data_IF_851323131949
#
_entry.id   IF_851323131949
#
_cell.length_a   1.000
_cell.length_b   1.000
_cell.length_c   1.000
_cell.angle_alpha   90.00
_cell.angle_beta   90.00
_cell.angle_gamma   90.00
#
_symmetry.space_group_name_H-M   'P 1'
#
loop_
_entity.id
_entity.type
_entity.pdbx_description
1 polymer ?
#
# COMPACT_ATOMS: atom_id res chain seq x y z
N UNK A 1 -33.58 27.71 45.20
CA UNK A 1 -32.46 26.51 44.17
C UNK A 1 -33.00 25.30 44.11
N UNK A 2 -33.17 25.43 42.68
CA UNK A 2 -34.26 24.83 42.20
C UNK A 2 -33.66 23.08 41.89
N UNK A 3 -34.64 22.41 41.92
CA UNK A 3 -34.69 20.77 41.08
C UNK A 3 -35.02 21.21 40.04
N UNK A 4 -34.60 20.62 39.28
CA UNK A 4 -36.00 19.26 38.29
C UNK A 4 -35.19 18.96 36.73
N UNK A 5 -35.23 17.35 36.54
CA UNK A 5 -35.66 16.98 35.77
C UNK A 5 -35.29 16.82 34.66
N UNK A 6 -34.35 16.58 33.54
CA UNK A 6 -34.81 16.54 31.96
C UNK A 6 -34.08 15.12 31.55
N UNK A 7 -34.50 13.93 31.75
CA UNK A 7 -34.83 12.94 30.92
C UNK A 7 -33.56 13.26 29.54
N UNK A 8 -32.78 11.65 29.82
CA UNK A 8 -32.20 11.14 28.45
C UNK A 8 -33.02 10.92 27.69
N UNK A 9 -32.52 11.63 25.84
CA UNK A 9 -32.51 10.46 24.66
C UNK A 9 -31.66 10.35 23.93
N UNK A 10 -31.80 8.81 23.82
CA UNK A 10 -31.33 8.08 22.17
C UNK A 10 -29.84 8.78 21.98
N UNK A 11 -29.03 7.57 21.85
CA UNK A 11 -28.07 7.76 20.80
C UNK A 11 -28.95 7.65 19.36
N UNK A 12 -27.81 8.74 18.67
CA UNK A 12 -27.84 8.77 17.43
C UNK A 12 -27.06 7.58 16.84
N UNK A 13 -26.66 7.19 15.78
CA UNK A 13 -25.83 6.23 15.42
C UNK A 13 -23.96 7.17 15.37
N UNK A 14 -22.89 6.92 15.67
CA UNK A 14 -21.83 7.11 15.10
C UNK A 14 -21.72 6.36 13.82
N UNK A 15 -22.24 6.41 13.00
CA UNK A 15 -21.19 6.22 11.28
C UNK A 15 -19.89 6.71 11.31
N UNK A 16 -18.77 6.11 11.85
CA UNK A 16 -17.02 6.27 12.16
C UNK A 16 -17.01 6.05 10.66
N UNK A 17 -16.99 7.42 10.33
CA UNK A 17 -16.51 7.69 8.86
C UNK A 17 -14.68 7.78 9.14
N UNK A 18 -14.13 6.90 8.11
CA UNK A 18 -12.76 7.09 8.23
C UNK A 18 -12.07 7.96 8.01
N UNK A 19 -11.79 9.24 8.53
CA UNK A 19 -10.99 10.14 9.03
C UNK A 19 -10.47 10.25 10.41
N UNK A 20 -9.38 9.71 10.40
CA UNK A 20 -8.41 9.79 11.72
C UNK A 20 -7.08 8.90 11.51
N UNK A 21 -6.09 9.18 10.21
CA UNK A 21 -4.83 8.95 10.02
C UNK A 21 -4.23 10.57 10.79
N UNK A 22 -3.58 10.02 11.92
CA UNK A 22 -2.77 11.48 12.02
C UNK A 22 -1.37 11.76 11.13
N UNK A 23 -1.49 12.16 10.27
CA UNK A 23 -0.45 13.05 8.98
C UNK A 23 0.27 14.10 9.41
N UNK A 24 0.79 13.89 10.28
CA UNK A 24 1.82 15.13 11.23
C UNK A 24 2.48 15.28 9.63
N UNK A 25 2.05 16.08 8.96
CA UNK A 25 2.32 16.81 7.84
C UNK A 25 4.31 16.40 7.21
N UNK A 26 3.90 15.74 6.04
CA UNK A 26 5.24 15.81 5.49
C UNK A 26 5.84 17.05 5.09
N UNK A 27 7.14 16.97 6.28
CA UNK A 27 8.00 17.71 6.23
C UNK A 27 9.09 17.86 5.20
N UNK A 28 9.40 18.41 4.14
CA UNK A 28 10.50 18.19 3.34
C UNK A 28 11.90 18.30 4.22
N UNK A 29 12.82 17.49 4.08
CA UNK A 29 14.10 17.39 5.37
C UNK A 29 14.43 18.96 5.16
N UNK A 30 14.68 19.30 6.36
CA UNK A 30 15.49 21.15 6.43
C UNK A 30 16.62 21.07 5.65
N UNK A 31 17.31 22.42 5.29
CA UNK A 31 18.57 23.11 4.56
C UNK A 31 19.54 21.69 4.09
N UNK A 32 19.53 20.93 4.08
CA UNK A 32 19.95 19.76 3.53
C UNK A 32 21.26 20.59 1.82
N UNK A 33 22.38 19.65 2.19
CA UNK A 33 23.11 20.65 1.27
C UNK A 33 22.35 19.73 -0.53
N UNK A 34 22.52 20.84 -1.21
CA UNK A 34 22.20 20.53 -2.50
C UNK A 34 22.31 19.68 -2.92
N UNK A 35 23.51 19.04 -2.87
CA UNK A 35 24.44 18.08 -3.46
C UNK A 35 23.90 16.46 -2.90
N UNK A 36 23.26 16.50 -1.64
CA UNK A 36 22.77 15.42 -0.92
C UNK A 36 21.01 15.29 -1.35
N UNK A 37 20.37 16.60 -1.81
CA UNK A 37 19.20 16.60 -2.28
C UNK A 37 19.24 15.82 -3.85
N UNK A 38 19.97 16.47 -4.66
CA UNK A 38 19.83 15.85 -5.70
C UNK A 38 20.73 14.50 -5.91
N UNK A 39 21.54 14.33 -5.09
CA UNK A 39 21.75 12.95 -5.11
C UNK A 39 20.94 11.74 -4.57
N UNK A 40 20.26 11.73 -3.41
CA UNK A 40 19.24 11.42 -2.89
C UNK A 40 18.38 10.87 -4.26
N UNK A 41 17.30 12.17 -4.91
CA UNK A 41 16.50 11.97 -6.17
C UNK A 41 17.14 11.12 -6.94
N UNK A 42 18.54 11.14 -7.60
CA UNK A 42 18.94 10.19 -8.63
C UNK A 42 18.47 8.64 -8.14
N UNK A 43 18.95 8.54 -6.34
CA UNK A 43 18.91 7.51 -5.65
C UNK A 43 17.13 6.66 -6.10
N UNK A 44 16.67 7.39 -5.91
CA UNK A 44 15.31 7.49 -6.33
C UNK A 44 14.81 7.24 -7.50
N UNK A 45 15.35 7.78 -8.48
CA UNK A 45 14.73 7.59 -9.54
C UNK A 45 15.36 6.24 -10.17
N UNK A 46 16.55 6.38 -9.83
CA UNK A 46 17.90 4.65 -9.91
C UNK A 46 16.44 3.23 -9.76
N UNK A 47 16.09 3.64 -8.41
CA UNK A 47 15.52 2.55 -7.94
C UNK A 47 13.85 2.23 -8.99
N UNK A 48 13.43 3.61 -9.37
CA UNK A 48 12.42 3.53 -9.99
C UNK A 48 12.49 3.03 -11.55
N UNK A 49 14.09 2.82 -12.30
CA UNK A 49 14.16 2.66 -13.27
C UNK A 49 14.34 1.35 -13.18
N UNK A 50 14.65 0.93 -12.25
CA UNK A 50 14.75 -0.88 -11.82
C UNK A 50 13.54 -1.58 -12.04
N UNK A 51 12.71 -1.22 -11.73
CA UNK A 51 10.98 -1.13 -11.58
C UNK A 51 10.57 -1.17 -13.00
N UNK A 52 11.09 0.00 -13.73
CA UNK A 52 10.48 0.85 -14.96
C UNK A 52 8.86 1.21 -14.95
N UNK A 53 8.78 1.69 -13.38
CA UNK A 53 7.58 2.71 -13.43
C UNK A 53 8.27 4.02 -11.90
N UNK A 54 7.98 4.84 -11.37
CA UNK A 54 8.15 5.60 -10.53
C UNK A 54 7.51 4.77 -9.01
N UNK A 55 8.36 4.78 -7.87
CA UNK A 55 8.10 4.15 -7.19
C UNK A 55 9.08 5.33 -6.14
N UNK A 56 8.48 5.42 -4.92
CA UNK A 56 8.84 6.38 -3.99
C UNK A 56 9.10 5.50 -2.62
N UNK A 57 10.35 5.18 -2.36
CA UNK A 57 10.24 4.15 -1.24
C UNK A 57 10.04 4.86 0.09
N UNK A 58 9.62 3.51 0.66
CA UNK A 58 9.18 4.19 2.56
C UNK A 58 11.02 4.18 3.13
N UNK A 59 10.75 5.37 3.96
CA UNK A 59 9.65 6.29 4.16
C UNK A 59 9.02 7.45 3.14
N UNK A 60 7.85 7.36 2.21
CA UNK A 60 7.34 7.99 1.53
C UNK A 60 7.55 9.46 1.73
N UNK A 61 7.04 10.26 3.01
CA UNK A 61 7.57 11.24 3.49
C UNK A 61 9.15 11.95 3.10
N UNK A 62 9.88 11.33 3.32
CA UNK A 62 11.14 11.95 3.07
C UNK A 62 11.67 11.82 2.08
N UNK A 63 11.06 10.72 0.78
CA UNK A 63 11.08 10.95 -0.64
C UNK A 63 10.44 11.43 -1.13
N UNK A 64 9.11 12.01 -0.92
CA UNK A 64 8.69 13.36 -1.19
C UNK A 64 9.63 14.74 -1.32
N UNK A 65 9.71 14.58 0.24
CA UNK A 65 10.39 15.99 0.87
C UNK A 65 11.88 16.28 -0.27
N UNK A 66 12.60 14.91 -0.73
CA UNK A 66 13.88 15.05 -1.51
C UNK A 66 13.22 15.23 -2.90
N UNK A 67 12.54 15.10 -3.15
CA UNK A 67 11.76 15.67 -4.58
C UNK A 67 11.48 17.08 -4.31
N UNK A 68 11.08 17.39 -4.15
CA UNK A 68 10.15 18.59 -3.45
C UNK A 68 11.56 19.54 -3.22
N UNK A 69 12.84 19.38 -2.83
CA UNK A 69 13.94 20.22 -2.76
C UNK A 69 14.99 20.35 -3.94
N UNK A 70 14.10 19.14 -4.52
CA UNK A 70 14.98 19.30 -6.03
C UNK A 70 14.60 20.43 -6.64
N UNK A 71 12.48 20.61 -7.00
CA UNK A 71 12.13 21.75 -7.34
C UNK A 71 12.54 23.06 -6.66
N UNK A 72 12.55 22.92 -5.83
CA UNK A 72 13.63 24.42 -4.97
C UNK A 72 14.61 24.42 -5.36
N UNK A 73 15.46 23.68 -5.61
CA UNK A 73 17.01 24.11 -5.97
C UNK A 73 16.81 24.64 -7.46
N UNK A 74 15.94 23.98 -8.45
CA UNK A 74 15.86 24.35 -9.86
C UNK A 74 15.60 25.64 -9.91
N UNK A 75 14.68 26.24 -8.41
CA UNK A 75 14.21 27.83 -8.55
C UNK A 75 15.00 28.80 -8.65
N UNK A 76 15.75 28.04 -7.56
CA UNK A 76 17.45 29.14 -7.08
C UNK A 76 18.56 29.27 -7.42
N UNK A 77 18.73 28.43 -8.61
CA UNK A 77 20.10 27.85 -9.48
C UNK A 77 19.91 27.45 -11.07
N UNK A 78 20.63 28.41 -11.78
CA UNK A 78 20.61 28.27 -13.24
C UNK A 78 22.17 27.95 -13.57
N UNK A 79 22.39 26.45 -13.79
CA UNK A 79 23.86 26.27 -13.12
C UNK A 79 24.99 27.02 -14.77
N UNK A 80 25.71 27.37 -13.94
CA UNK A 80 26.61 28.60 -14.25
C UNK A 80 28.46 27.86 -14.30
N UNK A 81 28.23 27.46 -15.62
CA UNK A 81 29.65 27.37 -16.42
C UNK A 81 30.96 27.08 -16.20
N UNK A 82 30.72 26.17 -14.65
CA UNK A 82 32.12 25.89 -13.94
C UNK A 82 31.55 24.45 -13.54
N UNK A 83 32.35 23.41 -13.56
CA UNK A 83 32.38 22.00 -12.67
C UNK A 83 31.72 22.11 -11.44
N UNK A 84 30.64 22.37 -11.40
CA UNK A 84 29.90 22.35 -10.09
C UNK A 84 29.13 20.59 -9.93
N UNK A 85 29.96 19.71 -8.75
CA UNK A 85 29.40 18.33 -8.59
C UNK A 85 27.43 18.76 -8.86
N UNK A 86 27.31 19.81 -8.42
CA UNK A 86 26.12 19.63 -8.17
C UNK A 86 25.08 19.73 -9.81
N UNK A 87 25.70 20.42 -10.28
CA UNK A 87 25.49 20.61 -11.73
C UNK A 87 25.31 19.26 -12.90
N UNK A 88 26.82 18.04 -12.54
CA UNK A 88 26.68 17.07 -13.31
C UNK A 88 25.90 16.03 -12.51
N UNK A 89 25.40 16.46 -11.14
CA UNK A 89 24.39 15.26 -10.47
C UNK A 89 23.13 15.66 -11.14
N UNK A 90 22.96 16.77 -11.38
CA UNK A 90 21.50 17.39 -11.78
C UNK A 90 21.17 17.26 -13.25
N UNK A 91 22.07 16.96 -14.10
CA UNK A 91 22.22 16.03 -15.37
C UNK A 91 21.93 14.92 -15.94
N UNK A 92 22.70 14.13 -14.55
CA UNK A 92 22.38 13.10 -14.32
C UNK A 92 21.11 12.32 -13.95
N UNK A 93 20.42 13.35 -12.94
CA UNK A 93 19.02 13.54 -12.72
C UNK A 93 18.19 13.30 -13.85
N UNK A 94 18.32 14.31 -14.79
CA UNK A 94 17.58 14.71 -15.76
C UNK A 94 17.69 13.59 -16.99
N UNK A 95 19.26 12.65 -17.08
CA UNK A 95 18.87 11.44 -18.11
C UNK A 95 18.37 10.83 -17.08
N UNK A 96 18.58 10.37 -16.07
CA UNK A 96 17.49 9.18 -15.71
C UNK A 96 16.00 9.06 -15.62
N UNK A 97 15.53 10.40 -15.47
CA UNK A 97 14.22 10.88 -15.97
C UNK A 97 14.02 10.35 -17.46
N UNK A 98 14.44 10.75 -17.78
CA UNK A 98 14.40 10.96 -19.01
C UNK A 98 14.19 8.90 -19.97
N UNK A 99 15.25 8.76 -19.42
CA UNK A 99 15.19 7.04 -19.46
C UNK A 99 13.96 6.06 -18.73
N UNK A 100 13.45 6.68 -17.79
CA UNK A 100 12.69 6.64 -17.07
C UNK A 100 11.37 6.81 -17.75
N UNK A 101 11.00 7.49 -18.13
CA UNK A 101 9.86 7.82 -18.86
C UNK A 101 10.33 7.14 -20.02
N UNK A 102 10.97 6.64 -21.06
CA UNK A 102 10.99 6.01 -22.16
C UNK A 102 10.70 4.91 -21.53
N UNK A 103 11.06 4.60 -21.03
CA UNK A 103 10.65 2.74 -19.91
C UNK A 103 9.52 2.77 -19.92
N UNK A 104 8.74 3.73 -19.64
CA UNK A 104 7.35 3.64 -19.18
C UNK A 104 6.32 3.66 -20.72
N UNK A 105 6.86 4.30 -21.44
CA UNK A 105 6.21 4.58 -22.63
C UNK A 105 6.36 3.23 -23.39
N UNK A 106 7.48 2.66 -23.21
CA UNK A 106 7.78 1.05 -24.17
C UNK A 106 6.54 0.31 -23.49
N UNK A 107 6.25 0.57 -21.87
CA UNK A 107 5.73 -0.78 -21.70
C UNK A 107 4.16 -0.08 -21.85
N UNK A 108 3.64 0.75 -21.94
CA UNK A 108 2.65 1.18 -22.60
C UNK A 108 2.35 0.85 -23.68
N UNK A 109 3.36 0.91 -24.80
CA UNK A 109 2.64 0.35 -25.80
C UNK A 109 3.12 -0.93 -26.44
N UNK A 110 3.61 -1.87 -25.46
CA UNK A 110 3.61 -3.03 -25.36
C UNK A 110 1.71 -3.25 -25.06
N UNK A 111 1.34 -2.58 -24.59
CA UNK A 111 0.03 -2.94 -23.87
C UNK A 111 -1.23 -2.04 -24.49
N UNK A 112 -1.09 -1.44 -25.46
CA UNK A 112 -1.75 -0.34 -26.10
C UNK A 112 -3.19 -1.58 -26.81
N UNK A 113 -2.89 -2.59 -26.60
CA UNK A 113 -4.18 -3.29 -27.22
C UNK A 113 -5.53 -3.18 -25.87
N UNK A 114 -5.12 -2.88 -24.93
CA UNK A 114 -6.08 -3.10 -23.91
C UNK A 114 -6.66 -1.48 -23.74
N UNK A 115 -6.02 -0.35 -24.31
CA UNK A 115 -6.33 0.77 -24.32
C UNK A 115 -7.74 1.09 -25.06
N UNK A 116 -8.55 1.03 -24.35
CA UNK A 116 -10.02 1.59 -25.44
C UNK A 116 -9.83 3.12 -25.46
N UNK A 117 -10.46 3.45 -26.64
CA UNK A 117 -10.43 4.84 -26.65
C UNK A 117 -12.02 5.50 -26.04
N UNK A 118 -11.45 5.69 -24.68
CA UNK A 118 -12.58 5.65 -23.61
C UNK A 118 -11.82 6.80 -23.10
N UNK A 119 -12.73 8.01 -22.40
CA UNK A 119 -12.69 8.82 -21.72
C UNK A 119 -11.58 9.21 -20.62
N UNK A 120 -11.32 7.95 -19.90
CA UNK A 120 -9.95 7.68 -19.19
C UNK A 120 -8.44 7.96 -19.65
N UNK A 121 -8.60 7.85 -21.48
CA UNK A 121 -7.08 7.80 -22.05
C UNK A 121 -7.11 9.62 -22.43
N UNK A 122 -7.90 9.63 -22.63
CA UNK A 122 -7.82 11.58 -22.89
C UNK A 122 -8.08 12.37 -21.29
N UNK A 123 -8.70 11.63 -20.62
CA UNK A 123 -8.98 13.15 -19.54
C UNK A 123 -7.75 12.87 -18.56
N UNK A 124 -7.17 11.20 -18.14
CA UNK A 124 -6.55 11.27 -17.47
C UNK A 124 -4.48 11.41 -18.22
N UNK A 125 -4.66 10.31 -19.24
CA UNK A 125 -3.13 9.91 -19.62
C UNK A 125 -2.29 10.78 -20.39
N UNK A 126 -3.63 11.74 -21.13
CA UNK A 126 -3.21 13.14 -22.04
C UNK A 126 -2.61 13.83 -21.05
N UNK A 127 -3.33 14.33 -19.96
CA UNK A 127 -3.34 15.38 -19.15
C UNK A 127 -1.67 15.14 -17.81
N UNK A 128 -1.92 13.75 -17.61
CA UNK A 128 -0.21 13.63 -17.18
C UNK A 128 0.73 13.66 -18.23
N UNK A 129 0.62 12.98 -19.20
CA UNK A 129 2.02 13.12 -20.08
C UNK A 129 1.87 14.63 -20.52
N UNK A 130 0.99 15.67 -20.16
CA UNK A 130 1.27 17.06 -21.20
C UNK A 130 1.98 17.59 -19.25
N UNK A 131 1.50 17.29 -18.21
CA UNK A 131 2.29 17.98 -17.57
C UNK A 131 3.92 17.50 -17.03
N UNK A 132 3.96 16.43 -17.55
CA UNK A 132 5.06 14.79 -17.28
C UNK A 132 6.45 16.32 -18.16
N UNK A 133 5.63 16.70 -19.79
CA UNK A 133 6.35 17.10 -20.53
C UNK A 133 6.94 18.07 -20.09
N UNK A 134 6.30 19.36 -19.78
CA UNK A 134 6.20 20.64 -18.99
C UNK A 134 7.25 20.53 -17.99
N UNK A 135 6.81 19.18 -17.01
CA UNK A 135 8.45 19.15 -15.54
C UNK A 135 9.70 18.72 -16.68
N UNK A 136 9.91 18.04 -17.35
CA UNK A 136 10.97 17.65 -18.13
C UNK A 136 11.15 19.22 -18.97
N UNK A 137 10.77 19.78 -19.09
CA UNK A 137 11.00 21.29 -20.24
C UNK A 137 11.81 22.06 -18.79
N UNK A 138 11.24 21.82 -17.90
CA UNK A 138 11.91 22.58 -16.83
C UNK A 138 13.53 22.28 -16.29
N UNK A 139 13.07 20.83 -16.42
CA UNK A 139 14.87 20.64 -16.29
C UNK A 139 15.51 20.39 -17.25
N UNK A 140 15.38 20.36 -18.81
CA UNK A 140 16.09 20.42 -19.68
C UNK A 140 16.78 21.62 -20.05
N UNK A 141 16.01 22.64 -19.68
CA UNK A 141 16.30 24.34 -19.66
C UNK A 141 17.53 24.81 -18.37
N UNK A 142 17.25 24.26 -17.34
CA UNK A 142 18.09 24.34 -16.24
C UNK A 142 19.39 24.23 -16.50
N UNK A 143 19.51 23.18 -17.25
CA UNK A 143 20.96 21.95 -18.04
C UNK A 143 21.38 23.07 -18.89
N UNK A 144 20.81 24.29 -19.72
CA UNK A 144 21.08 24.65 -21.33
C UNK A 144 21.77 26.16 -20.68
N UNK A 145 21.19 26.49 -19.45
CA UNK A 145 21.85 27.77 -18.85
C UNK A 145 21.20 28.88 -19.45
N UNK A 146 20.49 28.81 -20.33
CA UNK A 146 19.31 30.00 -21.17
C UNK A 146 18.50 30.54 -20.19
N UNK A 147 18.71 31.77 -19.21
CA UNK A 147 17.84 32.31 -18.49
C UNK A 147 16.47 32.72 -18.68
N UNK A 148 16.10 33.09 -20.20
CA UNK A 148 15.21 33.70 -20.68
C UNK A 148 14.29 32.22 -21.15
N UNK A 149 14.83 31.17 -21.34
CA UNK A 149 14.00 30.08 -21.90
C UNK A 149 14.02 29.33 -20.57
N UNK A 150 14.50 29.28 -19.09
CA UNK A 150 14.12 28.44 -18.50
C UNK A 150 12.94 29.45 -17.38
N UNK A 151 12.86 30.77 -17.39
CA UNK A 151 11.92 30.96 -17.10
C UNK A 151 10.78 30.94 -17.62
N UNK A 152 10.24 30.88 -19.13
CA UNK A 152 9.23 30.22 -19.38
C UNK A 152 8.73 28.70 -19.42
N UNK A 153 9.82 27.98 -19.31
CA UNK A 153 9.60 26.39 -18.94
C UNK A 153 8.69 26.59 -17.63
N UNK A 154 9.40 27.35 -16.88
CA UNK A 154 8.96 27.21 -15.53
C UNK A 154 7.83 27.97 -15.10
N UNK A 155 7.06 29.04 -15.97
CA UNK A 155 5.70 29.50 -16.35
C UNK A 155 4.93 28.75 -16.98
N UNK A 156 5.41 28.32 -17.65
CA UNK A 156 4.58 27.21 -19.04
C UNK A 156 4.07 26.36 -17.75
N UNK A 157 5.31 25.23 -16.73
CA UNK A 157 4.85 24.65 -15.94
C UNK A 157 3.79 24.81 -14.80
N UNK A 158 4.23 25.95 -14.24
CA UNK A 158 2.99 26.98 -13.19
C UNK A 158 1.90 26.55 -14.08
N UNK A 159 1.87 27.46 -15.27
CA UNK A 159 0.22 27.46 -16.18
C UNK A 159 -0.50 25.98 -16.37
N UNK A 160 0.57 24.87 -16.35
CA UNK A 160 -0.21 23.80 -16.77
C UNK A 160 -0.63 23.02 -15.56
N UNK A 161 -0.04 23.13 -14.31
CA UNK A 161 -0.58 22.66 -12.77
C UNK A 161 -1.32 23.22 -12.22
N UNK A 162 -1.64 24.51 -12.92
CA UNK A 162 -2.85 25.67 -12.46
C UNK A 162 -4.12 24.95 -13.20
N UNK A 163 -4.05 24.78 -14.85
CA UNK A 163 -5.09 24.41 -15.54
C UNK A 163 -5.45 23.29 -14.96
N UNK A 164 -4.26 22.26 -14.57
CA UNK A 164 -4.92 20.97 -14.52
C UNK A 164 -3.98 20.16 -13.57
N UNK A 165 -4.83 20.78 -11.94
CA UNK A 165 -3.67 20.26 -11.17
C UNK A 165 -3.48 18.56 -10.51
N UNK A 166 -2.47 18.57 -10.39
CA UNK A 166 -2.60 16.68 -10.13
C UNK A 166 -2.86 16.50 -9.33
N UNK A 167 -3.42 16.92 -8.64
CA UNK A 167 -4.43 16.50 -7.29
C UNK A 167 -6.12 16.42 -8.27
N UNK A 168 -6.15 16.75 -9.07
CA UNK A 168 -7.68 17.26 -9.27
C UNK A 168 -7.79 15.64 -10.82
N UNK A 169 -6.04 15.51 -11.05
CA UNK A 169 -6.59 14.28 -12.18
C UNK A 169 -6.25 13.11 -11.08
N UNK A 170 -5.92 12.92 -10.16
CA UNK A 170 -6.08 12.07 -9.11
C UNK A 170 -6.99 11.78 -8.56
N UNK A 171 -7.98 12.45 -8.55
CA UNK A 171 -9.73 12.06 -8.08
C UNK A 171 -10.39 12.19 -8.84
N UNK A 172 -9.96 12.61 -10.27
CA UNK A 172 -10.08 12.14 -11.62
C UNK A 172 -10.54 10.62 -11.94
N UNK A 173 -8.95 10.05 -11.77
CA UNK A 173 -8.70 8.81 -11.65
C UNK A 173 -9.63 8.03 -10.67
N UNK A 174 -10.11 8.37 -9.03
CA UNK A 174 -11.12 7.94 -8.51
C UNK A 174 -11.86 8.23 -9.07
N UNK A 175 -12.85 8.63 -9.40
CA UNK A 175 -14.26 8.85 -9.89
C UNK A 175 -14.56 8.01 -11.13
N UNK A 176 -13.29 8.02 -12.00
CA UNK A 176 -13.82 7.21 -13.26
C UNK A 176 -13.61 5.58 -13.31
N UNK A 177 -12.74 5.05 -12.10
CA UNK A 177 -12.42 4.00 -11.56
C UNK A 177 -13.82 3.32 -10.64
N UNK A 178 -14.24 4.34 -10.07
CA UNK A 178 -15.71 3.91 -9.44
C UNK A 178 -16.86 3.30 -10.09
N UNK A 179 -16.90 4.13 -11.14
CA UNK A 179 -18.32 4.21 -12.18
C UNK A 179 -18.34 2.83 -13.21
N UNK A 180 -18.96 1.63 -13.28
CA UNK A 180 -18.36 0.68 -13.96
C UNK A 180 -17.83 0.89 -15.55
N UNK A 181 -19.13 1.69 -16.07
CA UNK A 181 -18.89 2.16 -17.46
C UNK A 181 -18.02 3.30 -18.07
N UNK A 182 -17.24 4.08 -16.94
CA UNK A 182 -16.05 4.74 -17.41
C UNK A 182 -14.65 4.04 -17.01
N UNK A 183 -14.85 2.83 -16.18
CA UNK A 183 -13.87 1.78 -15.44
C UNK A 183 -12.87 1.49 -16.70
N UNK A 184 -11.76 1.56 -16.97
CA UNK A 184 -10.65 0.94 -18.42
C UNK A 184 -10.62 -0.57 -18.08
N UNK A 185 -10.68 -1.00 -16.68
CA UNK A 185 -10.13 -2.17 -16.34
C UNK A 185 -11.42 -3.27 -16.34
N UNK A 186 -12.89 -2.52 -15.52
CA UNK A 186 -13.79 -2.98 -16.26
C UNK A 186 -14.46 -3.37 -17.17
N UNK A 187 -14.49 -2.31 -18.50
CA UNK A 187 -14.65 -2.40 -19.64
C UNK A 187 -13.08 -3.64 -20.47
N UNK A 188 -12.11 -3.68 -20.12
CA UNK A 188 -11.28 -4.43 -20.75
C UNK A 188 -11.86 -6.05 -20.08
N UNK A 189 -11.92 -6.63 -19.25
CA UNK A 189 -12.05 -7.37 -18.56
C UNK A 189 -13.42 -8.19 -19.33
N UNK A 190 -14.52 -7.08 -19.41
CA UNK A 190 -16.00 -7.80 -20.18
C UNK A 190 -15.60 -7.88 -21.35
N UNK A 191 -14.86 -6.70 -22.26
CA UNK A 191 -14.89 -7.11 -23.55
C UNK A 191 -14.05 -8.80 -24.10
N UNK A 192 -12.70 -8.90 -23.00
CA UNK A 192 -12.24 -10.58 -23.44
C UNK A 192 -11.51 -11.09 -22.14
N UNK A 193 -13.04 -12.24 -22.52
CA UNK A 193 -13.19 -13.42 -21.70
C UNK A 193 -12.01 -13.98 -21.35
N UNK A 194 -11.37 -14.28 -22.61
CA UNK A 194 -10.01 -15.17 -22.19
C UNK A 194 -8.74 -14.54 -21.88
N UNK A 195 -8.69 -13.50 -21.70
CA UNK A 195 -7.22 -12.24 -21.10
C UNK A 195 -7.36 -11.55 -19.95
N UNK A 196 -8.91 -12.02 -19.18
CA UNK A 196 -8.89 -11.24 -18.02
C UNK A 196 -7.44 -10.60 -17.24
N UNK A 197 -7.10 -11.63 -16.70
CA UNK A 197 -5.55 -11.75 -15.71
C UNK A 197 -4.36 -10.41 -16.90
N UNK A 198 -4.35 -10.70 -17.64
CA UNK A 198 -3.15 -9.67 -18.25
C UNK A 198 -4.33 -8.66 -18.56
N UNK A 199 -5.26 -8.55 -18.69
CA UNK A 199 -5.75 -7.38 -18.43
C UNK A 199 -5.68 -6.58 -17.13
N UNK A 200 -6.13 -7.22 -16.10
CA UNK A 200 -5.91 -7.04 -14.55
C UNK A 200 -4.78 -6.39 -14.62
N UNK A 201 -3.61 -7.50 -14.51
CA UNK A 201 -2.08 -6.98 -14.40
C UNK A 201 -1.61 -5.59 -15.16
N UNK A 202 -2.17 -5.22 -16.64
CA UNK A 202 -2.03 -4.43 -17.17
C UNK A 202 -2.10 -3.20 -16.63
N UNK A 203 -4.10 -2.93 -16.23
CA UNK A 203 -4.65 -1.67 -15.92
C UNK A 203 -4.36 -1.05 -14.27
N UNK A 204 -3.86 -2.48 -13.52
CA UNK A 204 -3.55 -2.24 -12.51
C UNK A 204 -2.10 -1.20 -12.53
N UNK A 205 -0.91 -1.53 -13.20
CA UNK A 205 -0.06 -1.15 -13.43
C UNK A 205 -0.10 0.17 -13.93
N UNK A 206 -0.77 0.50 -15.12
CA UNK A 206 -1.27 1.89 -15.67
C UNK A 206 -1.87 2.98 -14.43
N UNK A 207 -2.60 2.31 -13.62
CA UNK A 207 -3.19 3.10 -12.16
C UNK A 207 -2.28 3.88 -11.92
N UNK A 208 -1.22 2.82 -10.78
CA UNK A 208 -0.38 2.89 -10.20
C UNK A 208 1.05 3.72 -10.95
N UNK A 209 1.33 3.55 -11.91
CA UNK A 209 2.28 4.33 -12.66
C UNK A 209 1.75 5.97 -13.15
N UNK A 210 0.79 5.96 -13.17
CA UNK A 210 -0.09 7.54 -13.58
C UNK A 210 -0.22 8.25 -12.05
N UNK A 211 -0.21 7.24 -10.72
CA UNK A 211 -0.63 8.39 -9.24
C UNK A 211 0.91 8.32 -9.56
N UNK A 212 1.71 7.94 -9.29
CA UNK A 212 2.88 7.56 -8.87
C UNK A 212 3.56 8.93 -9.58
N UNK A 213 3.46 8.91 -11.45
CA UNK A 213 3.56 9.71 -11.85
C UNK A 213 2.72 11.21 -11.32
N UNK A 214 1.72 11.48 -11.34
CA UNK A 214 1.24 12.59 -10.70
C UNK A 214 1.89 13.34 -8.62
N UNK A 215 2.61 12.04 -8.22
CA UNK A 215 3.09 12.61 -6.81
C UNK A 215 4.51 13.00 -7.38
N UNK A 216 5.36 12.35 -8.17
CA UNK A 216 6.59 13.18 -8.71
C UNK A 216 6.29 14.18 -9.26
N UNK A 217 5.43 14.63 -9.75
CA UNK A 217 4.98 15.75 -10.60
C UNK A 217 4.94 16.91 -9.33
N UNK A 218 3.86 16.72 -8.25
CA UNK A 218 3.12 17.37 -7.10
C UNK A 218 4.55 17.77 -6.43
N UNK A 219 5.66 16.91 -6.02
CA UNK A 219 6.75 16.85 -5.22
C UNK A 219 7.41 18.02 -5.90
N UNK A 220 7.39 18.14 -7.33
CA UNK A 220 8.38 19.16 -8.05
C UNK A 220 7.90 20.52 -8.12
N UNK A 221 6.13 20.34 -8.42
CA UNK A 221 5.14 21.77 -8.70
C UNK A 221 5.60 22.30 -6.74
N UNK A 222 5.56 21.27 -5.62
CA UNK A 222 5.48 22.12 -4.88
C UNK A 222 6.33 22.30 -4.20
N UNK A 223 8.45 22.32 -4.64
CA UNK A 223 9.24 22.59 -4.36
C UNK A 223 9.51 24.13 -5.22
N UNK A 224 9.03 24.00 -6.33
CA UNK A 224 8.93 25.43 -7.66
C UNK A 224 7.99 26.67 -7.20
N UNK A 225 6.86 26.27 -6.49
CA UNK A 225 5.39 27.09 -6.58
C UNK A 225 5.19 27.06 -5.15
N UNK A 226 5.09 26.29 -4.24
CA UNK A 226 4.35 26.16 -3.29
C UNK A 226 4.78 25.83 -1.67
N UNK A 227 6.46 26.91 -1.86
CA UNK A 227 7.23 26.77 -0.70
C UNK A 227 7.26 25.37 0.02
N UNK A 228 7.24 24.32 -0.63
CA UNK A 228 7.69 22.49 -0.57
C UNK A 228 6.45 22.38 0.56
N UNK A 229 5.36 22.75 0.44
CA UNK A 229 4.19 22.60 1.00
C UNK A 229 3.87 20.89 0.27
N UNK A 230 3.49 20.24 0.74
CA UNK A 230 3.40 18.32 0.24
C UNK A 230 2.14 18.09 1.00
N UNK A 231 1.21 19.05 1.35
CA UNK A 231 -0.13 18.63 1.44
C UNK A 231 -0.86 18.28 0.24
N UNK A 232 -0.99 18.35 -1.07
CA UNK A 232 -1.53 18.17 -2.14
C UNK A 232 -0.98 16.31 -2.31
N UNK A 233 0.56 16.04 -2.22
CA UNK A 233 1.20 14.88 -2.18
C UNK A 233 0.29 14.03 -1.20
N UNK A 234 0.54 14.53 -0.45
CA UNK A 234 -1.06 13.20 0.91
C UNK A 234 -1.86 13.34 0.18
N UNK A 235 -2.39 14.35 -0.15
CA UNK A 235 -4.05 13.87 -0.69
C UNK A 235 -4.03 12.61 -1.90
N UNK A 236 -3.03 12.85 -2.89
CA UNK A 236 -2.64 12.27 -4.09
C UNK A 236 -2.12 10.89 -3.59
N UNK A 237 -1.93 10.81 -2.00
CA UNK A 237 -1.60 9.41 -1.64
C UNK A 237 -2.62 8.20 -1.14
N UNK A 238 -3.05 9.31 -0.27
CA UNK A 238 -4.56 8.72 0.23
C UNK A 238 -5.26 8.38 -0.78
N UNK A 239 -5.50 9.10 -2.54
CA UNK A 239 -6.18 8.79 -3.39
C UNK A 239 -5.35 6.91 -4.16
N UNK A 240 -4.46 7.10 -3.91
CA UNK A 240 -4.39 6.13 -4.13
C UNK A 240 -4.58 4.88 -3.35
N UNK A 241 -4.93 4.99 -1.95
CA UNK A 241 -5.33 3.97 -1.23
C UNK A 241 -7.16 3.17 -1.65
N UNK A 242 -7.20 4.77 -2.32
CA UNK A 242 -9.03 4.37 -2.66
C UNK A 242 -8.87 3.88 -4.10
N UNK A 243 -8.24 4.02 -4.82
CA UNK A 243 -7.72 2.92 -6.09
C UNK A 243 -7.46 1.57 -6.08
N UNK A 244 -6.64 1.41 -4.85
CA UNK A 244 -6.35 -0.26 -4.23
C UNK A 244 -7.84 -0.55 -3.86
N UNK A 245 -8.85 0.33 -3.05
CA UNK A 245 -10.26 -0.37 -2.55
C UNK A 245 -10.69 -0.72 -3.86
N UNK A 246 -11.01 0.31 -5.17
CA UNK A 246 -11.70 -0.42 -6.33
C UNK A 246 -11.13 -1.50 -6.84
N UNK A 247 -9.91 -1.36 -7.24
CA UNK A 247 -9.28 -2.86 -7.82
C UNK A 247 -9.13 -3.97 -7.09
N UNK A 248 -9.29 -4.00 -5.68
CA UNK A 248 -9.88 -5.28 -4.81
C UNK A 248 -11.10 -5.70 -4.91
N UNK A 249 -12.07 -4.53 -5.07
CA UNK A 249 -13.38 -4.74 -5.01
C UNK A 249 -13.33 -5.65 -6.48
N UNK A 250 -12.81 -5.12 -7.56
CA UNK A 250 -13.08 -5.56 -9.33
C UNK A 250 -12.80 -6.88 -8.92
N UNK A 251 -11.49 -7.60 -8.10
CA UNK A 251 -10.45 -8.26 -7.95
C UNK A 251 -11.23 -9.79 -7.77
N UNK A 252 -12.33 -9.28 -6.60
CA UNK A 252 -13.64 -9.78 -5.72
C UNK A 252 -14.59 -10.10 -7.01
N UNK A 253 -14.93 -8.87 -7.67
CA UNK A 253 -16.35 -9.58 -8.29
C UNK A 253 -16.29 -9.96 -9.60
N UNK A 254 -14.72 -9.86 -10.00
CA UNK A 254 -14.70 -11.08 -11.26
C UNK A 254 -13.90 -12.26 -10.82
N UNK A 255 -13.66 -12.25 -9.63
CA UNK A 255 -12.78 -13.59 -9.16
C UNK A 255 -11.23 -13.70 -10.35
N UNK A 256 -10.67 -12.70 -10.70
CA UNK A 256 -9.27 -12.42 -11.76
C UNK A 256 -8.18 -11.81 -10.43
N UNK A 257 -7.09 -11.63 -10.85
CA UNK A 257 -5.58 -11.45 -10.10
C UNK A 257 -5.09 -12.33 -9.38
N UNK A 258 -4.03 -12.08 -9.24
CA UNK A 258 -3.09 -12.90 -8.47
C UNK A 258 -3.45 -13.80 -7.24
N UNK A 259 -4.33 -13.19 -6.21
CA UNK A 259 -4.85 -13.70 -5.25
C UNK A 259 -6.08 -14.60 -5.32
N UNK A 260 -6.85 -14.04 -6.45
CA UNK A 260 -8.08 -14.97 -6.65
C UNK A 260 -7.28 -16.06 -7.06
N UNK A 261 -6.34 -16.37 -8.04
CA UNK A 261 -5.19 -17.69 -8.59
C UNK A 261 -5.06 -18.30 -7.43
N UNK A 262 -4.18 -17.62 -6.38
CA UNK A 262 -3.49 -18.37 -5.52
C UNK A 262 -4.93 -19.04 -4.25
N UNK A 263 -5.87 -18.18 -4.18
CA UNK A 263 -7.10 -18.99 -3.57
C UNK A 263 -7.81 -19.89 -4.05
N UNK A 264 -7.73 -20.02 -5.22
CA UNK A 264 -8.51 -20.95 -6.05
C UNK A 264 -7.61 -22.36 -6.02
N UNK A 265 -6.31 -22.55 -6.07
CA UNK A 265 -5.41 -22.94 -6.50
C UNK A 265 -4.86 -23.37 -4.56
N UNK A 266 -5.29 -22.75 -3.22
CA UNK A 266 -5.09 -23.31 -2.13
C UNK A 266 -4.97 -24.21 -1.76
N UNK A 267 -6.29 -24.82 -1.80
CA UNK A 267 -6.66 -26.76 -1.82
C UNK A 267 -5.81 -27.50 -1.56
N UNK A 268 -5.43 -27.30 -3.20
CA UNK A 268 -4.38 -28.23 -4.02
C UNK A 268 -2.95 -28.11 -3.44
N UNK A 269 -2.54 -26.77 -2.81
CA UNK A 269 -0.94 -26.07 -2.44
C UNK A 269 -1.32 -27.01 -1.00
N UNK A 270 -2.51 -26.49 -0.15
CA UNK A 270 -2.23 -27.16 1.27
C UNK A 270 -2.15 -28.52 0.99
N UNK A 271 -2.75 -29.48 0.23
CA UNK A 271 -2.14 -30.68 0.45
C UNK A 271 -1.16 -31.31 0.28
N UNK A 272 -0.38 -30.21 -0.59
CA UNK A 272 1.17 -30.76 -0.65
C UNK A 272 2.03 -30.53 0.42
N UNK A 273 1.46 -29.35 1.61
CA UNK A 273 2.61 -29.17 2.30
C UNK A 273 2.06 -30.69 3.72
N UNK A 274 1.16 -31.50 3.43
CA UNK A 274 0.94 -32.97 3.78
C UNK A 274 2.27 -33.51 3.79
N UNK A 275 3.28 -33.26 2.86
CA UNK A 275 4.35 -34.35 2.60
C UNK A 275 5.77 -33.50 2.82
N UNK A 276 5.60 -32.24 3.25
CA UNK A 276 6.61 -31.63 3.87
C UNK A 276 7.23 -32.08 5.66
N UNK A 277 6.76 -33.15 5.70
CA UNK A 277 6.91 -33.36 7.27
C UNK A 277 5.98 -32.95 8.52
N UNK A 278 6.61 -33.50 9.73
CA UNK A 278 6.02 -32.90 10.85
C UNK A 278 6.48 -31.23 11.28
N UNK A 279 7.63 -30.53 10.47
CA UNK A 279 8.27 -29.17 10.63
C UNK A 279 7.22 -28.15 10.22
N UNK A 280 6.76 -27.21 11.16
CA UNK A 280 5.80 -25.90 11.02
C UNK A 280 6.65 -25.26 10.50
N UNK A 281 7.93 -24.97 10.28
CA UNK A 281 8.79 -23.98 10.10
C UNK A 281 9.11 -24.13 8.23
N UNK A 282 9.19 -25.86 8.17
CA UNK A 282 9.72 -26.15 6.68
C UNK A 282 8.19 -25.59 5.83
N UNK A 283 7.11 -25.86 6.05
CA UNK A 283 5.65 -25.85 5.73
C UNK A 283 5.55 -23.84 5.89
N UNK A 284 5.96 -23.65 6.52
CA UNK A 284 5.79 -22.11 6.84
C UNK A 284 6.77 -21.53 5.83
N UNK A 285 8.04 -21.76 5.24
CA UNK A 285 9.03 -21.20 4.52
C UNK A 285 8.40 -21.95 2.82
N UNK A 286 7.46 -22.71 2.83
CA UNK A 286 6.94 -22.87 1.19
C UNK A 286 6.02 -22.25 1.18
N UNK A 287 4.88 -21.97 2.19
CA UNK A 287 3.62 -20.76 1.93
C UNK A 287 4.49 -19.28 1.57
N UNK A 288 5.30 -18.72 2.87
CA UNK A 288 5.94 -17.98 2.18
C UNK A 288 6.99 -17.63 0.87
N UNK A 289 7.37 -18.43 -0.01
CA UNK A 289 7.89 -18.35 -1.18
C UNK A 289 7.01 -18.57 -2.05
N UNK A 290 5.56 -19.29 -1.81
CA UNK A 290 4.81 -18.84 -3.12
C UNK A 290 3.95 -17.72 -2.91
N UNK A 291 3.59 -17.42 -1.83
CA UNK A 291 3.04 -15.94 -1.43
C UNK A 291 4.07 -15.04 -2.26
N UNK A 292 5.77 -14.65 -1.68
CA UNK A 292 6.29 -14.07 -2.46
C UNK A 292 6.21 -13.94 -3.86
N UNK A 293 5.96 -15.02 -4.25
CA UNK A 293 6.23 -15.40 -6.28
C UNK A 293 5.16 -15.09 -6.66
N UNK A 294 4.13 -15.45 -6.21
CA UNK A 294 2.44 -15.79 -6.57
C UNK A 294 1.78 -14.08 -6.57
N UNK A 295 1.85 -13.72 -5.32
CA UNK A 295 1.36 -12.03 -5.27
C UNK A 295 2.53 -11.12 -4.38
N UNK A 296 3.24 -10.79 -4.90
CA UNK A 296 4.63 -9.81 -5.03
C UNK A 296 4.28 -8.16 -4.38
N UNK A 297 2.76 -7.90 -4.85
CA UNK A 297 2.55 -6.94 -4.05
C UNK A 297 2.05 -6.55 -2.51
N UNK A 298 1.39 -7.67 -1.82
CA UNK A 298 0.44 -7.58 -1.28
C UNK A 298 0.94 -8.40 0.11
N UNK A 299 0.15 -8.12 1.35
CA UNK A 299 1.43 -8.76 2.04
C UNK A 299 0.33 -9.32 3.09
N UNK A 300 0.72 -10.45 3.51
CA UNK A 300 0.25 -11.96 4.32
C UNK A 300 0.58 -11.98 5.92
N UNK A 301 -0.60 -12.22 6.64
CA UNK A 301 -0.29 -13.34 7.53
C UNK A 301 -0.70 -14.24 7.35
N UNK A 302 0.58 -15.71 8.08
CA UNK A 302 0.30 -17.25 7.78
C UNK A 302 0.18 -17.52 9.17
N UNK A 303 -0.29 -18.51 9.53
CA UNK A 303 -0.57 -19.20 10.77
C UNK A 303 -1.11 -20.55 10.52
N UNK A 304 -0.05 -21.08 11.02
CA UNK A 304 -0.05 -22.99 11.29
C UNK A 304 -0.09 -23.28 12.39
N UNK A 305 -0.97 -23.98 12.72
CA UNK A 305 -1.16 -24.47 14.06
C UNK A 305 -1.42 -25.74 14.10
N UNK A 306 -2.08 -26.47 15.11
CA UNK A 306 -2.27 -27.96 15.62
C UNK A 306 -3.60 -28.12 15.64
N UNK A 307 -4.05 -29.08 15.02
CA UNK A 307 -5.94 -29.34 15.76
C UNK A 307 -6.67 -28.70 16.11
N UNK A 308 -7.57 -27.58 16.05
CA UNK A 308 -8.28 -26.92 17.14
C UNK A 308 -9.53 -26.61 16.33
N UNK A 309 -10.29 -26.49 17.09
CA UNK A 309 -11.84 -26.33 17.83
C UNK A 309 -11.98 -24.88 17.29
N UNK A 310 -12.91 -24.39 16.84
CA UNK A 310 -13.29 -22.93 16.18
C UNK A 310 -14.03 -22.64 17.03
N UNK A 311 -13.62 -21.20 17.49
CA UNK A 311 -14.98 -20.23 18.96
C UNK A 311 -14.17 -20.77 20.16
N UNK A 312 -13.30 -22.05 20.29
CA UNK A 312 -12.70 -22.66 21.41
C UNK A 312 -11.52 -22.28 21.47
N UNK A 313 -10.93 -22.99 20.64
CA UNK A 313 -9.29 -22.73 20.50
C UNK A 313 -8.94 -21.65 20.08
N UNK A 314 -9.19 -21.35 18.30
CA UNK A 314 -8.98 -20.01 18.26
C UNK A 314 -10.44 -19.05 17.94
N UNK A 315 -10.42 -17.84 17.62
CA UNK A 315 -11.64 -17.41 16.57
C UNK A 315 -10.97 -16.22 16.21
N UNK A 316 -11.21 -15.80 15.02
CA UNK A 316 -10.91 -14.49 14.08
C UNK A 316 -12.13 -13.66 13.46
N UNK A 317 -12.33 -12.39 13.56
CA UNK A 317 -12.70 -11.61 12.96
C UNK A 317 -11.99 -10.80 11.62
N UNK A 318 -12.40 -10.81 10.52
CA UNK A 318 -12.26 -10.69 9.05
C UNK A 318 -13.13 -9.55 8.50
N UNK A 319 -13.16 -8.18 8.73
CA UNK A 319 -14.25 -7.16 7.78
C UNK A 319 -13.86 -7.47 6.31
N UNK A 320 -13.46 -7.93 5.74
CA UNK A 320 -13.44 -8.39 4.07
C UNK A 320 -12.95 -10.46 3.87
N UNK A 321 -14.47 -10.91 3.97
CA UNK A 321 -14.11 -12.30 3.63
C UNK A 321 -13.45 -13.07 2.60
N UNK A 322 -13.36 -12.38 1.83
CA UNK A 322 -12.23 -12.41 0.51
C UNK A 322 -10.29 -12.42 1.13
N UNK A 323 -10.39 -12.28 1.81
CA UNK A 323 -8.72 -12.06 2.24
C UNK A 323 -8.44 -13.05 3.04
N UNK A 324 -9.34 -14.10 3.40
CA UNK A 324 -8.56 -15.30 3.99
C UNK A 324 -9.19 -16.65 3.12
N UNK A 325 -7.73 -17.45 3.17
CA UNK A 325 -8.23 -18.93 2.79
C UNK A 325 -7.67 -19.79 4.13
N UNK A 326 -8.28 -20.93 3.87
CA UNK A 326 -8.08 -21.48 5.48
C UNK A 326 -8.17 -23.39 4.67
N UNK A 327 -7.42 -23.87 5.40
CA UNK A 327 -7.33 -25.58 5.14
C UNK A 327 -7.24 -26.10 6.83
N UNK A 328 -8.04 -26.95 7.39
CA UNK A 328 -8.40 -27.68 8.58
C UNK A 328 -7.69 -28.90 8.33
N UNK A 329 -7.58 -29.58 9.69
CA UNK A 329 -7.09 -30.63 10.07
C UNK A 329 -6.68 -31.95 8.96
N UNK A 330 -5.63 -31.16 8.29
CA UNK A 330 -4.31 -31.55 7.11
C UNK A 330 -3.41 -32.64 7.87
N UNK A 331 -3.81 -33.40 7.35
CA UNK A 331 -3.26 -35.10 8.16
C UNK A 331 -1.54 -34.77 7.82
N UNK A 332 -0.67 -35.14 8.75
CA UNK A 332 0.71 -35.38 8.43
C UNK A 332 1.16 -36.44 8.44
N UNK A 333 1.89 -36.57 7.19
CA UNK A 333 2.09 -38.02 6.76
C UNK A 333 3.36 -38.42 7.76
N UNK A 334 4.07 -37.51 8.73
CA UNK A 334 5.12 -38.14 8.84
C UNK A 334 5.21 -38.46 10.63
N UNK A 335 4.18 -39.56 10.44
CA UNK A 335 4.19 -40.01 12.59
C UNK A 335 3.45 -40.99 12.40
N UNK A 336 3.52 -42.06 13.23
CA UNK A 336 2.88 -43.21 13.76
C UNK A 336 1.39 -42.95 14.35
N UNK A 337 0.72 -41.84 14.49
CA UNK A 337 -0.19 -40.81 15.55
C UNK A 337 -0.88 -39.91 15.05
N UNK A 338 -1.21 -40.50 13.70
CA UNK A 338 -2.57 -39.36 12.59
C UNK A 338 -2.05 -37.71 13.65
N UNK A 339 -1.55 -37.03 13.32
CA UNK A 339 -1.28 -35.98 13.78
C UNK A 339 -1.90 -35.17 12.35
N UNK A 340 -2.75 -33.71 12.97
CA UNK A 340 -3.34 -33.17 12.21
C UNK A 340 -2.85 -31.70 11.90
N UNK A 341 -2.94 -30.90 11.58
CA UNK A 341 -2.43 -29.92 11.49
C UNK A 341 -3.54 -28.60 10.59
N UNK A 342 -3.66 -27.44 11.20
CA UNK A 342 -4.36 -26.15 10.26
C UNK A 342 -4.00 -24.89 9.84
N UNK A 343 -3.93 -24.58 8.45
CA UNK A 343 -3.78 -22.96 8.19
C UNK A 343 -4.38 -22.46 7.89
N UNK A 344 -4.31 -20.91 8.12
CA UNK A 344 -4.68 -19.67 7.70
C UNK A 344 -3.66 -19.02 6.82
N UNK A 345 -4.27 -18.03 5.40
CA UNK A 345 -3.30 -17.21 4.81
C UNK A 345 -4.36 -15.94 4.91
N UNK A 346 -4.10 -15.13 5.70
CA UNK A 346 -4.39 -13.38 5.63
C UNK A 346 -3.95 -12.33 4.66
N UNK A 347 -4.46 -11.92 4.11
CA UNK A 347 -4.08 -10.97 2.54
C UNK A 347 -4.50 -9.56 3.53
N UNK A 348 -3.67 -9.22 3.48
CA UNK A 348 -3.58 -7.42 3.56
C UNK A 348 -3.06 -6.30 2.76
N UNK A 349 -3.97 -6.27 1.73
CA UNK A 349 -3.72 -5.50 0.28
C UNK A 349 -3.18 -3.76 0.96
N UNK A 350 -3.38 -3.22 1.72
CA UNK A 350 -2.85 -1.88 1.93
C UNK A 350 -1.85 -2.40 3.07
N UNK A 351 -1.17 -3.51 3.93
CA UNK A 351 0.18 -3.13 4.77
C UNK A 351 1.13 -3.18 4.47
N UNK A 352 1.82 -3.19 3.36
CA UNK A 352 2.94 -2.69 2.50
C UNK A 352 3.01 -1.10 2.62
N UNK A 353 1.77 -0.21 2.74
CA UNK A 353 1.53 1.52 2.32
C UNK A 353 1.08 1.73 3.61
N UNK A 354 0.87 1.04 4.69
CA UNK A 354 0.20 1.71 5.93
C UNK A 354 1.86 2.39 6.46
N UNK A 355 1.47 3.67 6.76
CA UNK A 355 2.32 4.58 7.66
C UNK A 355 2.94 3.67 8.50
N UNK A 356 4.45 4.07 8.80
CA UNK A 356 4.93 3.30 9.94
C UNK A 356 4.96 3.62 11.20
N UNK A 357 4.27 5.18 11.52
CA UNK A 357 3.25 5.91 12.82
C UNK A 357 1.89 4.96 13.57
N UNK A 358 1.37 4.28 12.30
CA UNK A 358 0.19 3.76 12.08
C UNK A 358 0.49 2.03 12.97
N UNK A 359 1.19 1.28 12.33
CA UNK A 359 2.16 0.62 12.70
C UNK A 359 2.59 0.58 14.60
N UNK A 360 3.43 1.87 14.98
CA UNK A 360 3.35 2.43 16.02
C UNK A 360 2.17 2.27 17.11
N UNK A 361 1.50 3.11 16.57
CA UNK A 361 0.12 3.45 17.23
C UNK A 361 -0.67 2.30 17.72
N UNK A 362 -0.59 0.62 16.55
CA UNK A 362 -1.06 -0.40 16.76
C UNK A 362 -0.36 -1.13 17.89
N UNK A 363 0.74 -1.16 17.62
CA UNK A 363 1.76 -1.89 18.18
C UNK A 363 1.96 -1.43 20.15
N UNK A 364 1.45 -0.73 20.24
CA UNK A 364 1.11 0.31 21.37
C UNK A 364 0.01 0.59 22.14
N UNK A 365 -1.20 0.60 21.56
CA UNK A 365 -2.12 -0.36 21.56
C UNK A 365 -2.44 -1.61 21.76
N UNK A 366 -1.79 -2.32 21.60
CA UNK A 366 -1.72 -4.11 21.94
C UNK A 366 -1.16 -3.96 23.27
N UNK A 367 -0.07 -3.55 23.57
CA UNK A 367 0.54 -3.46 24.80
C UNK A 367 -0.05 -2.70 26.23
N UNK A 368 -0.96 -1.81 25.52
CA UNK A 368 -1.32 -0.52 26.89
C UNK A 368 -2.42 -1.15 27.65
N UNK A 369 -3.44 -2.86 26.35
CA UNK A 369 -4.86 -2.67 26.64
C UNK A 369 -4.87 -4.17 27.11
N UNK A 370 -3.82 -5.06 27.63
CA UNK A 370 -4.36 -6.44 27.88
C UNK A 370 -4.94 -6.47 28.84
N UNK A 371 -6.32 -5.78 29.74
CA UNK A 371 -6.64 -5.99 30.98
C UNK A 371 -8.16 -6.98 30.59
N UNK A 372 -7.96 -7.60 29.24
CA UNK A 372 -8.90 -8.60 28.93
C UNK A 372 -9.35 -9.84 30.12
N UNK A 373 -10.60 -10.29 30.57
CA UNK A 373 -11.07 -10.89 31.14
C UNK A 373 -10.57 -12.56 30.57
N UNK A 374 -10.08 -13.00 31.21
CA UNK A 374 -9.28 -14.42 31.29
C UNK A 374 -10.94 -15.68 30.84
N UNK A 375 -11.60 -15.42 31.53
CA UNK A 375 -13.01 -16.12 31.90
C UNK A 375 -13.35 -16.07 30.34
N UNK A 376 -13.28 -15.06 29.00
CA UNK A 376 -13.97 -14.73 28.21
C UNK A 376 -13.43 -15.60 27.24
N UNK A 377 -14.32 -15.94 26.05
CA UNK A 377 -14.21 -16.75 24.89
C UNK A 377 -13.23 -16.63 23.72
N UNK A 378 -12.95 -17.29 23.46
CA UNK A 378 -11.58 -16.20 22.33
C UNK A 378 -12.82 -15.39 21.36
N UNK A 379 -14.27 -15.80 20.97
CA UNK A 379 -15.36 -15.42 20.27
C UNK A 379 -15.29 -13.67 20.94
N UNK A 380 -15.51 -13.47 22.66
CA UNK A 380 -15.97 -12.31 22.92
C UNK A 380 -14.76 -11.51 23.33
N UNK A 381 -13.81 -12.12 23.11
CA UNK A 381 -12.29 -11.52 23.19
C UNK A 381 -11.89 -10.51 21.59
N UNK A 382 -12.43 -11.12 21.17
CA UNK A 382 -11.95 -10.72 18.87
C UNK A 382 -13.33 -9.78 19.10
N UNK A 383 -14.59 -9.91 19.76
CA UNK A 383 -15.29 -8.72 19.34
C UNK A 383 -14.97 -7.43 20.52
N UNK A 384 -14.48 -7.91 21.62
CA UNK A 384 -13.82 -6.64 22.19
C UNK A 384 -12.80 -5.96 21.31
N UNK A 385 -11.80 -6.82 21.26
CA UNK A 385 -10.99 -5.85 20.53
C UNK A 385 -10.74 -5.58 18.86
N UNK A 386 -11.67 -5.64 18.42
CA UNK A 386 -12.81 -5.51 17.05
C UNK A 386 -12.84 -3.45 17.56
N UNK A 387 -13.43 -3.54 18.95
CA UNK A 387 -13.82 -2.41 19.02
C UNK A 387 -12.99 -1.37 19.75
N UNK A 388 -11.96 -2.10 20.39
CA UNK A 388 -10.70 -1.06 21.33
C UNK A 388 -9.70 -1.30 19.96
N UNK A 389 -9.02 -2.17 19.37
CA UNK A 389 -8.19 -1.66 18.66
C UNK A 389 -8.19 -1.18 17.22
N UNK A 390 -9.48 -1.85 16.53
CA UNK A 390 -9.56 -1.68 14.77
C UNK A 390 -10.78 -2.62 14.47
N UNK A 391 -11.35 -2.52 13.34
CA UNK A 391 -12.50 -3.30 12.93
C UNK A 391 -12.36 -3.71 11.52
N UNK A 392 -11.29 -2.78 10.10
CA UNK A 392 -11.29 -3.10 9.00
C UNK A 392 -10.20 -3.89 8.53
N UNK A 393 -10.10 -4.51 9.48
CA UNK A 393 -8.65 -5.63 9.24
C UNK A 393 -9.25 -6.69 9.69
N UNK A 394 -8.32 -7.74 10.19
CA UNK A 394 -7.90 -9.15 10.61
C UNK A 394 -7.74 -8.90 12.69
N UNK A 395 -9.01 -9.51 13.15
CA UNK A 395 -8.65 -9.51 14.56
C UNK A 395 -8.18 -11.40 14.99
N UNK A 396 -7.28 -11.91 15.16
CA UNK A 396 -7.37 -13.18 15.47
C UNK A 396 -6.55 -13.16 16.77
N UNK A 397 -7.60 -14.35 17.59
CA UNK A 397 -7.11 -14.89 18.92
C UNK A 397 -6.81 -16.69 18.75
N UNK A 398 -6.05 -16.49 19.00
CA UNK A 398 -5.48 -18.44 19.75
C UNK A 398 -5.00 -18.63 20.67
N UNK A 399 -5.53 -19.59 21.49
CA UNK A 399 -4.92 -20.43 22.44
C UNK A 399 -3.25 -20.91 21.85
N UNK A 400 -2.58 -19.90 22.73
CA UNK A 400 -1.23 -20.52 23.17
C UNK A 400 -0.52 -21.74 22.66
N UNK A 401 -1.36 -22.44 23.57
CA UNK A 401 -0.94 -24.23 23.55
C UNK A 401 -1.26 -24.56 22.60
N UNK A 402 -1.80 -24.43 21.69
CA UNK A 402 -2.06 -24.69 20.46
C UNK A 402 -0.88 -25.09 19.52
N UNK A 403 0.14 -24.15 19.82
CA UNK A 403 1.96 -24.90 18.90
C UNK A 403 1.53 -23.80 17.74
N UNK A 404 0.81 -22.71 17.82
CA UNK A 404 0.59 -21.86 16.53
C UNK A 404 2.20 -21.10 16.00
N UNK A 405 2.46 -21.30 14.74
CA UNK A 405 3.38 -20.48 13.83
C UNK A 405 3.14 -19.48 13.24
N UNK A 406 3.42 -18.41 13.37
CA UNK A 406 2.54 -17.19 12.62
C UNK A 406 4.02 -16.57 12.18
N UNK A 407 3.78 -16.99 10.65
CA UNK A 407 4.76 -16.05 10.13
C UNK A 407 4.01 -14.96 9.24
N UNK A 408 4.83 -14.25 8.30
CA UNK A 408 4.59 -13.36 7.27
C UNK A 408 5.21 -12.78 6.45
N UNK A 409 4.82 -12.05 5.03
CA UNK A 409 5.79 -12.01 3.76
C UNK A 409 5.23 -10.54 3.38
N UNK A 410 5.89 -10.22 2.41
CA UNK A 410 5.98 -9.06 1.89
C UNK A 410 5.40 -7.37 2.86
N UNK A 411 6.07 -7.02 4.03
CA UNK A 411 6.44 -6.21 4.96
C UNK A 411 6.77 -5.53 5.28
N UNK A 412 6.88 -4.20 5.13
CA UNK A 412 7.74 -3.28 5.72
C UNK A 412 8.82 -3.59 7.15
N UNK A 413 10.01 -3.55 6.77
CA UNK A 413 11.07 -3.79 7.33
C UNK A 413 11.25 -3.75 9.30
N UNK A 414 10.24 -2.67 9.18
CA UNK A 414 9.96 -2.04 10.58
C UNK A 414 8.75 -3.01 11.27
N UNK A 415 8.00 -3.53 10.37
CA UNK A 415 6.55 -4.63 11.18
C UNK A 415 6.98 -5.49 11.36
N UNK A 416 5.92 -6.29 12.06
CA UNK A 416 6.50 -7.50 12.63
C UNK A 416 4.40 -8.67 11.90
N UNK A 417 4.94 -8.44 10.03
CA UNK A 417 3.71 -8.75 9.47
C UNK A 417 2.73 -7.76 8.90
N UNK A 418 1.96 -7.99 8.44
CA UNK A 418 0.97 -6.66 8.16
C UNK A 418 0.14 -6.05 9.02
N UNK A 419 0.13 -5.70 10.01
CA UNK A 419 -0.43 -5.47 11.50
C UNK A 419 0.98 -5.32 12.26
N UNK A 420 0.48 -6.04 13.71
CA UNK A 420 1.36 -6.63 14.54
C UNK A 420 0.80 -7.96 15.14
N UNK A 421 1.52 -9.01 16.10
CA UNK A 421 1.15 -10.49 16.51
C UNK A 421 2.37 -9.83 17.98
N UNK A 422 1.45 -10.35 18.88
CA UNK A 422 1.85 -10.87 19.99
C UNK A 422 1.59 -11.92 20.73
N UNK A 423 1.89 -12.57 22.01
CA UNK A 423 1.57 -13.57 22.82
C UNK A 423 1.11 -12.41 24.34
N UNK A 424 0.29 -12.78 24.69
CA UNK A 424 -0.73 -12.13 25.74
C UNK A 424 -0.67 -12.68 26.65
N UNK A 425 -0.74 -12.23 28.25
CA UNK A 425 -1.54 -13.21 28.95
C UNK A 425 -2.76 -12.41 29.55
N UNK A 426 -3.98 -12.69 29.69
CA UNK A 426 -4.95 -12.75 30.14
C UNK A 426 -5.15 -12.87 31.86
N UNK A 427 -5.86 -12.00 32.28
CA UNK A 427 -5.86 -12.25 33.91
C UNK A 427 -5.09 -11.74 34.57
N UNK A 428 -4.84 -12.35 35.75
CA UNK A 428 -4.12 -12.43 36.78
C UNK A 428 -3.41 -13.08 37.41
N UNK A 429 -2.35 -13.55 38.04
CA UNK A 429 -1.07 -14.14 38.01
C UNK A 429 -1.46 -15.38 38.47
N UNK A 430 -2.98 -16.09 39.17
CA UNK A 430 -3.35 -17.28 39.53
C UNK A 430 -3.99 -17.78 38.75
N UNK A 431 -4.75 -17.34 37.71
CA UNK A 431 -5.80 -17.88 36.73
C UNK A 431 -5.44 -17.27 35.10
N UNK A 432 -3.83 -17.08 34.61
CA UNK A 432 -3.56 -16.70 33.63
C UNK A 432 -3.81 -17.90 32.59
N UNK A 433 -4.24 -16.90 31.52
CA UNK A 433 -4.64 -17.85 30.42
C UNK A 433 -3.64 -17.08 29.21
N UNK A 434 -3.22 -17.77 28.53
CA UNK A 434 -1.76 -17.32 27.44
C UNK A 434 -2.64 -17.14 25.84
N UNK A 435 -2.77 -16.29 25.38
CA UNK A 435 -3.52 -16.46 23.87
C UNK A 435 -2.39 -15.22 22.81
N UNK A 436 -2.29 -15.99 21.41
CA UNK A 436 -1.59 -15.64 20.46
C UNK A 436 -2.55 -14.22 20.06
N UNK A 437 -2.81 -13.53 19.86
CA UNK A 437 -3.21 -12.17 19.49
C UNK A 437 -2.55 -11.49 18.43
N UNK A 438 -3.41 -11.33 17.35
CA UNK A 438 -2.79 -11.60 15.69
C UNK A 438 -3.95 -9.79 15.21
N UNK A 439 -3.42 -9.13 14.57
CA UNK A 439 -4.20 -7.58 14.63
C UNK A 439 -3.42 -7.68 12.92
N UNK A 440 -4.54 -7.55 11.73
CA UNK A 440 -3.67 -7.11 10.99
C UNK A 440 -4.73 -6.10 10.53
N UNK A 441 -3.69 -5.15 9.56
CA UNK A 441 -4.49 -4.00 8.66
C UNK A 441 -5.20 -4.53 7.35
N UNK A 442 -6.03 -3.86 6.89
CA UNK A 442 -6.61 -3.91 5.38
C UNK A 442 -6.43 -4.98 4.60
#
# INVERSE_FOLDING_TARGET
MSESLFLKPASPDVLVHGHDIPMNGLQAPGDSDPLDQVEGAVQIINGSLAIGAIFTPPPINVACGVLAAVGSFILSNAFGGKKDPVAEKFKLLTQKLKELEEKIIARFDEMKVFISENKFSMEVIGEVATLKKFMMEVFESSIMNIASDHKLAIENFRKACDLTPPLTIAYTISSLLAQKTTNPLTMAIEKSHKDKEKAVAYWEDVFRTLIWDLVLIECIAAGLFKNKNLYDCERIIEESMEIDDILEEIEKNYNVGPWSVFKKNFPNFANELIYIGANKLDRMELVQNELKRKCPRDSFYICIFDSCEFEKDYYYHISKPHNIVEAKDLASREYRRNRKFSIFVYRSYKGTRIAQSEYERLVKKMKENPKYDNKKSNKELVELMKNDVRSDGLIAVMSYWKSSYIGFVNCPEYAKGPGNFCMTWLGDHKDRRAIDWIVGFP
#
